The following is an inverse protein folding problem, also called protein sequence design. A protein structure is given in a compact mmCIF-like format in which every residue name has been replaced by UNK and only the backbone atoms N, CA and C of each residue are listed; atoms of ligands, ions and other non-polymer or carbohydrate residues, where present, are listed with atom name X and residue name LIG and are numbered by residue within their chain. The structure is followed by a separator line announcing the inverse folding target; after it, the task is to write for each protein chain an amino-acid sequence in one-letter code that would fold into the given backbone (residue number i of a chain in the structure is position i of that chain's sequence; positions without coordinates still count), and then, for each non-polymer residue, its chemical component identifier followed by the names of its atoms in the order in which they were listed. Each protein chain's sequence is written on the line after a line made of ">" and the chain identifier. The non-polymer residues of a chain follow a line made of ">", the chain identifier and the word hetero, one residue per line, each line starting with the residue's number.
data_IF_547282760361
#
_entry.id   IF_547282760361
#
_cell.length_a   1.000
_cell.length_b   1.000
_cell.length_c   1.000
_cell.angle_alpha   90.00
_cell.angle_beta   90.00
_cell.angle_gamma   90.00
#
_symmetry.space_group_name_H-M   'P 1'
#
loop_
_entity.id
_entity.type
_entity.pdbx_description
1 polymer ?
#
# COMPACT_ATOMS: atom_id res chain seq x y z
N UNK A 1 4.45 13.14 -12.42
CA UNK A 1 5.35 13.23 -11.16
C UNK A 1 6.72 12.73 -11.95
N UNK A 2 7.45 13.64 -11.46
CA UNK A 2 9.25 12.97 -11.74
C UNK A 2 9.31 12.06 -10.51
N UNK A 3 10.00 10.76 -10.78
CA UNK A 3 10.36 10.13 -9.37
C UNK A 3 12.08 10.14 -9.39
N UNK A 4 13.07 10.06 -8.61
CA UNK A 4 14.36 10.47 -8.47
C UNK A 4 14.95 9.84 -7.42
N UNK A 5 15.85 8.39 -7.55
CA UNK A 5 16.58 7.41 -6.73
C UNK A 5 17.60 7.97 -5.88
N UNK A 6 18.41 9.42 -6.40
CA UNK A 6 19.61 9.95 -6.54
C UNK A 6 19.47 11.45 -6.09
N UNK A 7 19.75 12.30 -4.62
CA UNK A 7 20.12 13.52 -5.07
C UNK A 7 21.06 14.53 -6.09
N UNK A 8 21.13 13.57 -7.27
CA UNK A 8 22.05 13.94 -8.30
C UNK A 8 20.82 14.03 -9.53
N UNK A 9 19.64 13.42 -8.97
CA UNK A 9 19.01 13.30 -9.86
C UNK A 9 17.89 14.37 -10.25
N UNK A 10 17.73 15.41 -9.46
CA UNK A 10 17.58 16.43 -9.00
C UNK A 10 17.47 17.61 -9.20
N UNK A 11 16.87 18.35 -11.17
CA UNK A 11 17.42 18.92 -11.44
C UNK A 11 17.83 20.75 -10.17
N UNK A 12 18.80 20.90 -10.33
CA UNK A 12 19.59 22.48 -9.85
C UNK A 12 18.53 23.42 -9.73
N UNK A 13 18.60 24.61 -8.77
CA UNK A 13 18.25 25.56 -8.50
C UNK A 13 16.51 25.98 -9.06
N UNK A 14 15.87 24.59 -9.06
CA UNK A 14 14.43 24.64 -8.57
C UNK A 14 13.48 25.07 -7.47
N UNK A 15 12.77 26.11 -6.99
CA UNK A 15 12.67 26.46 -6.02
C UNK A 15 11.14 25.24 -5.68
N UNK A 16 10.98 25.02 -4.60
CA UNK A 16 9.95 23.76 -4.33
C UNK A 16 9.42 24.48 -2.68
N UNK A 17 8.22 23.43 -2.70
CA UNK A 17 7.74 23.46 -1.37
C UNK A 17 7.88 21.54 -1.24
N UNK A 18 8.50 21.36 0.14
CA UNK A 18 8.56 19.90 0.68
C UNK A 18 7.99 19.23 1.29
N UNK A 19 7.93 18.10 1.16
CA UNK A 19 7.24 17.00 2.33
C UNK A 19 8.08 15.84 2.82
N UNK A 20 7.71 15.52 3.63
CA UNK A 20 9.13 14.24 3.98
C UNK A 20 7.88 13.07 4.82
N UNK A 21 8.42 12.33 4.66
CA UNK A 21 8.08 10.95 5.52
C UNK A 21 7.68 9.76 4.72
N UNK A 22 7.37 8.55 5.64
CA UNK A 22 7.62 7.16 4.70
C UNK A 22 6.27 7.16 3.88
N UNK A 23 5.12 7.69 3.91
CA UNK A 23 4.40 7.55 3.27
C UNK A 23 3.39 6.02 3.34
N UNK A 24 4.10 5.32 3.83
CA UNK A 24 3.62 3.66 4.08
C UNK A 24 1.95 3.72 4.42
N UNK A 25 1.12 3.43 3.07
CA UNK A 25 -0.44 3.41 3.32
C UNK A 25 -1.00 4.29 2.69
N UNK A 26 -0.30 5.46 2.64
CA UNK A 26 -0.84 6.65 2.05
C UNK A 26 -2.31 7.06 2.47
N UNK A 27 -2.36 6.74 3.87
CA UNK A 27 -3.66 6.76 4.30
C UNK A 27 -3.91 8.28 4.72
N UNK A 28 -5.51 8.67 5.43
CA UNK A 28 -5.93 10.21 5.25
C UNK A 28 -4.95 11.07 5.86
N UNK A 29 -4.38 11.04 6.81
CA UNK A 29 -3.31 11.57 7.46
C UNK A 29 -2.43 12.44 6.47
N UNK A 30 -1.30 11.42 5.45
CA UNK A 30 -0.81 11.28 4.74
C UNK A 30 -0.83 12.20 3.84
N UNK A 31 -2.26 11.71 3.18
CA UNK A 31 -2.86 12.64 2.19
C UNK A 31 -3.22 14.24 2.79
N UNK A 32 -3.48 14.29 4.16
CA UNK A 32 -3.49 16.07 4.39
C UNK A 32 -2.19 16.61 3.73
N UNK A 33 -1.41 16.02 4.63
CA UNK A 33 0.24 16.51 4.54
C UNK A 33 0.54 17.20 3.28
N UNK A 34 0.31 15.80 2.07
CA UNK A 34 0.50 16.14 1.03
C UNK A 34 -0.28 17.16 0.30
N UNK A 35 -1.77 17.41 0.12
CA UNK A 35 -2.57 18.08 -0.40
C UNK A 35 -2.20 20.23 0.30
N UNK A 36 -1.80 19.87 1.37
CA UNK A 36 -0.90 21.12 1.71
C UNK A 36 0.41 21.36 1.19
N UNK A 37 1.42 20.32 0.80
CA UNK A 37 2.28 21.01 0.40
C UNK A 37 1.95 21.52 -0.91
N UNK A 38 1.07 20.73 -1.70
CA UNK A 38 0.85 20.70 -3.14
C UNK A 38 -0.48 22.01 -3.61
N UNK A 39 -1.35 22.29 -2.62
CA UNK A 39 -1.80 23.79 -2.12
C UNK A 39 -0.96 25.15 -2.01
N UNK A 40 0.01 25.01 -1.23
CA UNK A 40 1.17 25.97 -0.88
C UNK A 40 1.91 25.94 -1.95
N UNK A 41 2.53 25.05 -2.86
CA UNK A 41 3.31 25.15 -4.14
C UNK A 41 2.52 25.70 -4.96
N UNK A 42 1.53 25.58 -4.93
CA UNK A 42 0.23 26.16 -6.10
C UNK A 42 0.39 27.74 -5.90
N UNK A 43 0.60 28.11 -4.45
CA UNK A 43 0.33 29.56 -4.04
C UNK A 43 1.70 30.61 -4.61
N UNK A 44 2.16 29.46 -4.47
CA UNK A 44 4.17 30.23 -4.76
C UNK A 44 4.29 30.30 -6.16
N UNK A 45 3.59 29.53 -7.11
CA UNK A 45 4.26 28.92 -8.62
C UNK A 45 5.55 27.81 -8.31
N UNK A 46 5.23 27.18 -7.31
CA UNK A 46 7.12 26.14 -7.25
C UNK A 46 6.33 24.76 -7.30
N UNK A 47 6.98 24.16 -7.43
CA UNK A 47 6.90 22.53 -7.47
C UNK A 47 6.50 22.01 -6.29
N UNK A 48 5.39 20.82 -6.21
CA UNK A 48 5.56 20.42 -4.59
C UNK A 48 6.11 18.87 -4.96
N UNK A 49 6.98 19.03 -3.96
CA UNK A 49 8.18 17.87 -4.03
C UNK A 49 7.64 16.87 -2.65
N UNK A 50 8.16 15.68 -2.61
CA UNK A 50 8.18 14.82 -1.47
C UNK A 50 9.17 14.05 -1.59
N UNK A 51 9.73 13.65 -0.33
CA UNK A 51 11.31 13.13 0.07
C UNK A 51 10.12 11.68 0.75
N UNK A 52 10.88 10.37 -0.09
CA UNK A 52 10.28 9.31 1.27
C UNK A 52 11.62 8.18 1.27
N UNK A 53 11.46 7.69 1.72
CA UNK A 53 12.68 6.37 1.93
C UNK A 53 12.39 4.91 1.28
N UNK A 54 13.38 4.33 0.91
CA UNK A 54 13.30 2.98 0.79
C UNK A 54 14.66 2.74 0.71
N UNK A 55 14.89 1.41 1.58
CA UNK A 55 13.97 0.36 2.43
C UNK A 55 13.07 1.84 3.30
N UNK A 56 12.53 1.43 4.27
CA UNK A 56 11.78 1.91 5.23
C UNK A 56 12.15 2.03 6.67
N UNK A 57 12.54 2.97 7.10
CA UNK A 57 13.40 3.26 8.36
C UNK A 57 13.59 2.57 9.15
N UNK A 58 12.10 1.86 9.67
CA UNK A 58 12.25 0.60 10.71
C UNK A 58 12.85 -0.67 10.34
N UNK A 59 12.66 -0.75 8.67
CA UNK A 59 13.39 -2.27 8.41
C UNK A 59 14.92 -2.44 8.58
N UNK A 60 15.82 -0.91 8.94
CA UNK A 60 17.10 -1.22 8.74
C UNK A 60 17.27 -0.96 10.20
N UNK A 61 16.45 -0.27 10.88
CA UNK A 61 16.53 0.33 11.94
C UNK A 61 16.34 -0.70 13.42
N UNK A 62 15.70 -1.53 13.04
CA UNK A 62 14.94 -2.55 13.45
C UNK A 62 14.47 -4.16 12.52
N UNK A 63 15.56 -5.03 11.87
CA UNK A 63 15.09 -5.89 10.82
C UNK A 63 14.21 -6.90 11.58
N UNK A 64 14.40 -7.06 12.98
CA UNK A 64 13.74 -8.11 14.21
C UNK A 64 12.40 -7.87 13.85
N UNK A 65 11.67 -6.86 13.89
CA UNK A 65 10.17 -6.48 13.63
C UNK A 65 9.52 -7.32 12.85
N UNK A 66 10.00 -7.47 11.49
CA UNK A 66 10.31 -7.99 10.42
C UNK A 66 8.65 -6.98 9.62
N UNK A 67 8.55 -5.75 9.55
CA UNK A 67 7.71 -4.88 9.10
C UNK A 67 7.24 -5.44 7.73
N UNK A 68 6.00 -5.29 7.49
CA UNK A 68 5.74 -5.28 6.28
C UNK A 68 4.99 -4.53 5.86
N UNK A 69 5.16 -3.77 4.57
CA UNK A 69 4.72 -2.40 4.18
C UNK A 69 3.21 -2.64 4.16
N UNK A 70 2.38 -1.88 4.55
CA UNK A 70 1.09 -1.99 3.88
C UNK A 70 1.04 -1.41 2.30
N UNK A 71 1.75 -0.49 1.62
CA UNK A 71 1.79 -0.36 0.20
C UNK A 71 3.23 -0.91 -0.31
N UNK A 72 3.68 -1.40 -1.33
CA UNK A 72 5.10 -1.75 -1.87
C UNK A 72 5.71 0.00 -2.60
N UNK A 73 6.59 0.13 -2.68
CA UNK A 73 7.12 1.43 -3.05
C UNK A 73 6.53 2.00 -4.19
N UNK A 74 6.24 0.96 -5.58
CA UNK A 74 5.53 1.54 -6.65
C UNK A 74 4.27 2.27 -6.42
N UNK A 75 3.50 1.28 -5.52
CA UNK A 75 1.83 2.00 -4.93
C UNK A 75 1.77 3.16 -4.17
N UNK A 76 3.05 3.27 -3.33
CA UNK A 76 3.31 4.70 -2.86
C UNK A 76 3.44 5.54 -4.06
N UNK A 77 4.21 5.72 -4.73
CA UNK A 77 4.34 6.63 -5.84
C UNK A 77 3.35 6.57 -6.61
N UNK A 78 2.35 5.73 -7.26
CA UNK A 78 1.33 5.81 -7.57
C UNK A 78 -0.04 6.56 -6.91
N UNK A 79 0.33 6.19 -5.80
CA UNK A 79 -0.55 7.35 -5.04
C UNK A 79 -0.10 8.64 -4.82
N UNK A 80 1.02 9.13 -4.95
CA UNK A 80 1.30 10.08 -4.64
C UNK A 80 1.48 11.18 -5.88
N UNK A 81 1.52 10.62 -7.20
CA UNK A 81 1.22 10.89 -8.35
C UNK A 81 -0.09 11.21 -8.67
N UNK A 82 -0.74 10.23 -8.48
CA UNK A 82 -2.63 10.84 -8.22
C UNK A 82 -3.33 11.82 -7.40
N UNK A 83 -2.48 12.29 -6.39
CA UNK A 83 -2.66 13.12 -5.09
C UNK A 83 -2.29 14.66 -6.18
N UNK A 84 -0.91 14.64 -6.97
CA UNK A 84 -0.66 15.52 -7.52
C UNK A 84 0.51 15.89 -7.51
N UNK A 85 1.22 15.14 -6.83
CA UNK A 85 2.83 15.73 -6.49
C UNK A 85 3.62 16.05 -8.06
N UNK A 86 4.45 16.91 -7.97
CA UNK A 86 5.09 17.17 -9.08
C UNK A 86 6.54 16.65 -9.36
N UNK A 87 7.14 16.35 -8.29
CA UNK A 87 8.10 15.09 -8.19
C UNK A 87 8.38 14.33 -6.56
N UNK A 88 8.85 13.09 -6.88
CA UNK A 88 9.19 12.56 -5.24
C UNK A 88 10.93 11.66 -5.52
N UNK A 89 11.58 12.25 -4.78
CA UNK A 89 12.50 12.14 -3.84
C UNK A 89 12.55 10.54 -3.51
N UNK A 90 12.77 9.18 -3.48
CA UNK A 90 12.77 8.21 -3.02
C UNK A 90 14.47 7.93 -2.87
N UNK A 91 14.69 8.38 -1.08
CA UNK A 91 16.30 8.69 -0.91
C UNK A 91 16.39 6.89 0.23
N UNK A 92 17.36 6.49 -1.00
CA UNK A 92 18.13 5.55 -0.24
C UNK A 92 17.98 5.29 1.51
N UNK A 93 17.72 4.51 1.96
CA UNK A 93 17.40 5.16 3.48
C UNK A 93 18.57 4.18 3.95
N UNK A 94 20.09 4.32 4.14
CA UNK A 94 21.15 3.47 4.72
C UNK A 94 21.90 4.29 5.55
N UNK A 95 23.19 4.16 5.56
CA UNK A 95 24.02 4.73 6.87
C UNK A 95 24.63 6.44 6.39
N UNK A 96 24.82 6.63 4.86
CA UNK A 96 24.77 7.97 4.50
C UNK A 96 23.60 8.70 4.86
N UNK A 97 22.53 8.51 4.66
CA UNK A 97 21.28 9.23 5.63
C UNK A 97 21.19 9.23 6.69
N UNK A 98 20.87 8.00 7.79
CA UNK A 98 20.44 7.97 8.85
C UNK A 98 21.83 8.67 9.99
N UNK A 99 22.97 8.32 9.26
CA UNK A 99 23.83 9.29 10.49
C UNK A 99 23.93 10.87 9.85
N UNK A 100 23.40 10.99 9.27
CA UNK A 100 23.27 13.13 9.31
C UNK A 100 22.93 13.73 10.24
N UNK A 101 23.77 14.25 10.52
CA UNK A 101 22.93 15.35 11.49
C UNK A 101 21.78 16.06 11.30
N UNK A 102 20.88 16.87 12.01
CA UNK A 102 19.59 17.17 12.17
C UNK A 102 20.05 18.34 10.42
N UNK A 103 21.10 19.47 10.74
CA UNK A 103 21.09 20.43 9.70
C UNK A 103 22.14 19.79 8.43
N UNK A 104 22.76 18.94 8.94
CA UNK A 104 23.31 18.44 7.64
C UNK A 104 22.28 18.06 6.80
N UNK A 105 21.19 16.95 7.09
CA UNK A 105 20.16 16.66 6.21
C UNK A 105 19.46 17.78 5.82
N UNK A 106 19.04 18.73 6.53
CA UNK A 106 18.48 19.76 6.27
C UNK A 106 19.37 20.63 4.93
N UNK A 107 20.16 21.04 5.31
CA UNK A 107 21.16 21.88 4.10
C UNK A 107 20.98 20.83 2.96
N UNK A 108 21.43 19.87 3.16
CA UNK A 108 21.89 19.11 2.17
C UNK A 108 20.34 18.99 1.34
N UNK A 109 19.55 17.92 1.72
CA UNK A 109 18.56 17.34 0.93
C UNK A 109 17.40 18.95 0.78
N UNK A 110 16.68 19.88 1.97
CA UNK A 110 16.13 20.64 1.27
C UNK A 110 16.30 21.53 1.22
N UNK A 111 17.73 22.38 1.08
CA UNK A 111 17.86 23.72 0.79
C UNK A 111 19.07 23.53 -0.35
N UNK A 112 20.33 23.10 -0.44
CA UNK A 112 21.06 23.01 -1.63
C UNK A 112 20.01 22.04 -3.13
N UNK A 113 19.43 21.04 -2.50
CA UNK A 113 18.93 19.98 -3.64
C UNK A 113 17.83 20.83 -3.64
N UNK A 114 17.17 19.98 -3.06
CA UNK A 114 14.96 21.23 -2.93
C UNK A 114 14.76 22.11 -3.18
N UNK A 115 15.61 23.14 -3.24
CA UNK A 115 15.82 24.17 -3.05
C UNK A 115 14.37 24.86 -2.50
N UNK A 116 14.07 24.33 -1.16
CA UNK A 116 12.62 24.63 -0.26
C UNK A 116 12.33 25.67 0.22
N UNK A 117 11.72 26.00 -0.02
CA UNK A 117 11.18 27.61 0.00
C UNK A 117 10.27 27.34 1.64
N UNK A 118 9.13 26.50 1.42
CA UNK A 118 8.66 26.01 2.61
C UNK A 118 8.78 24.42 3.03
N UNK A 119 8.57 24.09 3.98
CA UNK A 119 8.49 22.37 4.69
C UNK A 119 7.02 22.00 5.27
N UNK A 120 6.34 21.24 4.43
CA UNK A 120 5.37 20.89 4.92
C UNK A 120 5.26 19.17 5.79
N UNK A 121 4.95 19.28 6.72
CA UNK A 121 5.25 18.64 7.93
C UNK A 121 4.50 17.97 8.88
N UNK A 122 4.24 16.73 9.47
CA UNK A 122 3.01 16.39 10.52
C UNK A 122 3.65 17.02 11.89
N UNK A 123 2.72 16.96 12.90
CA UNK A 123 3.56 17.90 14.29
C UNK A 123 4.19 16.77 14.93
N UNK A 124 4.46 15.49 14.63
CA UNK A 124 5.25 14.64 15.45
C UNK A 124 6.34 14.18 14.69
N UNK A 125 6.91 15.31 13.62
CA UNK A 125 8.13 15.19 12.57
C UNK A 125 9.56 14.96 13.21
N UNK A 126 10.11 13.87 13.00
CA UNK A 126 11.98 13.60 13.42
C UNK A 126 12.49 13.50 12.60
N UNK A 127 14.05 13.91 12.49
CA UNK A 127 14.82 13.37 11.48
C UNK A 127 15.94 13.95 11.85
N UNK A 128 16.86 13.45 11.27
CA UNK A 128 18.48 13.31 10.96
C UNK A 128 18.55 12.56 12.75
N UNK A 129 20.45 12.29 12.96
CA UNK A 129 20.68 11.20 13.83
C UNK A 129 20.11 10.53 14.90
N UNK A 130 19.69 9.70 15.12
CA UNK A 130 19.00 9.31 16.34
C UNK A 130 17.66 9.55 16.52
N UNK A 131 17.14 10.51 15.60
CA UNK A 131 15.98 11.54 15.78
C UNK A 131 15.93 12.72 16.28
N UNK A 132 16.99 13.39 16.40
CA UNK A 132 17.34 14.21 17.41
C UNK A 132 16.82 15.54 17.00
N UNK A 133 16.45 15.86 15.39
CA UNK A 133 15.49 17.20 14.52
C UNK A 133 14.26 16.64 15.40
N UNK A 134 13.79 18.19 15.64
CA UNK A 134 12.29 18.48 16.24
C UNK A 134 11.94 19.49 15.28
N UNK A 135 10.39 20.31 15.20
CA UNK A 135 9.89 20.65 14.55
C UNK A 135 10.23 22.14 14.84
N UNK A 136 10.80 22.53 16.15
CA UNK A 136 11.94 23.66 16.41
C UNK A 136 12.78 23.80 15.88
N UNK A 137 13.80 22.50 15.90
CA UNK A 137 14.87 23.06 14.84
C UNK A 137 14.92 23.17 13.93
N UNK A 138 13.75 22.29 13.10
CA UNK A 138 13.45 22.64 11.85
C UNK A 138 13.35 24.10 11.43
N UNK A 139 12.08 24.93 12.60
CA UNK A 139 12.21 26.33 11.98
C UNK A 139 13.22 27.06 12.17
N UNK A 140 14.42 27.03 13.13
CA UNK A 140 15.09 27.46 13.74
C UNK A 140 16.63 27.07 12.17
N UNK A 141 16.40 25.77 11.82
CA UNK A 141 17.54 25.58 10.28
C UNK A 141 16.30 27.02 9.07
N UNK A 142 15.17 26.65 9.42
CA UNK A 142 14.26 27.54 8.12
C UNK A 142 14.93 29.27 8.33
N UNK A 143 14.94 29.63 9.69
CA UNK A 143 15.03 30.72 10.34
C UNK A 143 16.60 31.16 9.22
N UNK A 144 17.44 30.09 9.63
CA UNK A 144 18.77 30.36 9.21
C UNK A 144 19.26 30.56 7.48
N UNK A 145 18.52 29.18 7.05
CA UNK A 145 18.13 29.10 5.60
C UNK A 145 17.69 29.54 4.49
N UNK A 146 16.43 30.52 4.81
CA UNK A 146 15.50 31.38 4.40
C UNK A 146 14.58 30.31 3.93
N UNK A 147 13.42 29.38 4.56
CA UNK A 147 12.36 28.82 4.17
C UNK A 147 11.57 28.42 5.38
N UNK A 148 10.19 28.75 4.96
CA UNK A 148 9.24 28.50 6.30
C UNK A 148 9.11 27.13 6.56
N UNK A 149 8.64 27.20 7.62
CA UNK A 149 7.96 25.18 8.40
C UNK A 149 6.61 25.58 8.58
N UNK A 150 5.29 24.65 7.79
CA UNK A 150 4.35 24.66 7.93
C UNK A 150 4.21 23.08 8.63
N UNK A 151 3.32 23.32 9.62
CA UNK A 151 2.88 22.08 10.36
C UNK A 151 1.29 21.62 10.76
N UNK A 152 1.28 20.27 9.91
CA UNK A 152 -0.20 20.31 9.76
C UNK A 152 -0.38 19.20 10.98
N UNK A 153 -1.34 19.67 11.74
CA UNK A 153 -1.87 19.46 13.04
C UNK A 153 -2.47 17.79 12.59
N UNK A 154 -2.57 17.09 13.44
CA UNK A 154 -3.01 15.40 13.46
C UNK A 154 -4.73 15.80 13.21
N UNK A 155 -5.44 14.80 12.23
CA UNK A 155 -6.25 15.28 11.99
C UNK A 155 -7.31 13.85 12.29
N UNK A 156 -8.27 13.14 13.12
CA UNK A 156 -8.31 12.64 14.25
C UNK A 156 -9.52 12.06 13.20
N UNK A 157 -9.79 11.14 12.96
CA UNK A 157 -11.62 10.26 12.53
C UNK A 157 -12.14 10.72 13.44
N UNK A 158 -13.55 10.59 12.85
CA UNK A 158 -14.74 10.89 13.56
C UNK A 158 -14.80 9.67 14.71
N UNK A 159 -14.19 9.04 14.93
CA UNK A 159 -14.30 7.90 16.06
C UNK A 159 -13.10 9.17 17.63
N UNK A 160 -12.51 10.01 17.37
CA UNK A 160 -11.29 10.55 18.24
C UNK A 160 -9.73 9.85 18.23
N UNK A 161 -9.66 8.90 17.01
CA UNK A 161 -8.74 8.54 16.55
C UNK A 161 -7.66 8.67 16.04
N UNK A 162 -6.49 9.24 15.74
CA UNK A 162 -5.21 9.72 15.01
C UNK A 162 -4.98 8.85 13.86
N UNK A 163 -5.16 8.99 12.70
CA UNK A 163 -5.10 8.74 11.32
C UNK A 163 -3.44 7.73 11.40
N UNK A 164 -3.14 6.56 11.20
CA UNK A 164 -1.85 5.83 11.08
C UNK A 164 -1.58 4.88 10.40
N UNK A 165 -0.55 4.56 9.56
CA UNK A 165 0.00 3.60 9.79
C UNK A 165 0.27 2.10 10.36
N UNK A 166 0.26 2.36 11.85
CA UNK A 166 -0.36 1.30 13.44
C UNK A 166 -1.83 0.77 13.35
N UNK A 167 -2.33 2.05 12.78
CA UNK A 167 -4.02 1.57 13.41
C UNK A 167 -4.43 0.90 12.16
N UNK A 168 -4.10 1.12 10.71
CA UNK A 168 -3.91 0.27 9.56
C UNK A 168 -3.62 -1.33 9.92
N UNK A 169 -2.71 -1.24 10.48
CA UNK A 169 -1.89 -2.85 10.57
C UNK A 169 -2.78 -3.53 11.46
N UNK A 170 -3.26 -3.00 12.65
CA UNK A 170 -4.35 -3.22 13.53
C UNK A 170 -5.67 -3.77 13.13
N UNK A 171 -6.22 -3.08 12.08
CA UNK A 171 -7.46 -3.57 11.48
C UNK A 171 -6.89 -4.51 10.08
N UNK A 172 -5.97 -4.57 9.49
CA UNK A 172 -5.67 -5.29 8.74
C UNK A 172 -5.11 -6.95 9.60
N UNK A 173 -4.49 -6.89 10.45
CA UNK A 173 -4.53 -8.00 11.30
C UNK A 173 -5.77 -9.03 12.16
N UNK A 174 -6.77 -7.76 12.31
CA UNK A 174 -7.96 -8.37 12.66
C UNK A 174 -9.46 -8.63 11.61
N UNK A 175 -8.58 -8.45 10.09
CA UNK A 175 -9.86 -8.56 9.09
C UNK A 175 -10.63 -7.66 8.91
N UNK A 176 -10.52 -6.54 9.39
CA UNK A 176 -11.28 -5.64 8.98
C UNK A 176 -10.92 -5.08 8.05
N UNK A 177 -11.06 -5.11 6.83
CA UNK A 177 -10.24 -4.27 5.35
C UNK A 177 -11.10 -3.08 5.50
N UNK A 178 -12.50 -3.17 5.54
CA UNK A 178 -13.02 -2.00 5.43
C UNK A 178 -13.01 -0.58 6.03
N UNK A 179 -12.92 -1.10 7.83
CA UNK A 179 -11.95 -0.63 8.57
C UNK A 179 -10.76 0.12 7.58
N UNK A 180 -10.01 -0.76 7.60
CA UNK A 180 -8.37 -0.51 7.04
C UNK A 180 -8.64 0.65 5.91
N UNK A 181 -9.57 0.26 4.87
CA UNK A 181 -10.21 0.77 3.46
C UNK A 181 -10.71 2.38 4.16
N UNK A 182 -11.16 2.63 5.51
CA UNK A 182 -11.53 4.13 5.77
C UNK A 182 -10.47 4.72 5.99
N UNK A 183 -9.47 4.31 7.16
CA UNK A 183 -8.29 4.82 7.44
C UNK A 183 -7.32 5.38 6.30
N UNK A 184 -7.07 4.18 5.08
CA UNK A 184 -6.49 4.64 4.18
C UNK A 184 -7.12 5.75 2.88
N UNK A 185 -8.43 5.67 3.16
CA UNK A 185 -9.05 6.02 1.83
C UNK A 185 -8.98 6.25 0.51
N UNK A 186 -8.91 4.65 0.52
CA UNK A 186 -8.76 3.87 -0.45
C UNK A 186 -9.09 2.12 -0.54
N UNK A 187 -9.11 1.16 -1.18
CA UNK A 187 -8.88 -0.39 -0.90
C UNK A 187 -7.92 -0.81 -0.55
N UNK A 188 -7.43 -1.47 0.44
CA UNK A 188 -6.10 -1.82 0.52
C UNK A 188 -6.05 -3.04 -0.48
N UNK A 189 -4.41 -3.37 -0.57
CA UNK A 189 -4.06 -3.61 -2.08
C UNK A 189 -2.94 -4.38 -1.41
N UNK A 190 -2.33 -5.92 -1.69
CA UNK A 190 -1.33 -6.55 -1.90
C UNK A 190 -1.12 -6.85 -3.70
N UNK A 191 0.09 -7.23 -3.48
CA UNK A 191 0.44 -7.60 -5.09
C UNK A 191 1.82 -8.98 -5.24
N UNK A 192 1.79 -9.74 -5.94
CA UNK A 192 2.46 -10.95 -5.98
C UNK A 192 2.41 -11.40 -7.58
N UNK A 193 3.44 -12.54 -8.03
CA UNK A 193 2.98 -13.30 -9.16
C UNK A 193 2.47 -14.68 -8.54
N UNK A 194 1.53 -14.40 -9.65
CA UNK A 194 0.61 -16.10 -9.71
C UNK A 194 1.51 -17.15 -10.24
N UNK A 195 1.48 -18.04 -9.10
CA UNK A 195 1.95 -19.44 -9.18
C UNK A 195 1.09 -20.53 -9.11
N UNK A 196 1.49 -21.82 -9.40
CA UNK A 196 0.76 -22.77 -9.48
C UNK A 196 0.32 -23.47 -7.68
N UNK A 197 -0.56 -23.40 -7.74
CA UNK A 197 -1.12 -23.87 -6.33
C UNK A 197 -1.85 -25.24 -6.43
N UNK A 198 -2.33 -26.27 -5.30
CA UNK A 198 -2.48 -27.84 -5.53
C UNK A 198 -4.21 -28.08 -6.32
N UNK A 199 -4.21 -26.95 -7.26
CA UNK A 199 -5.30 -27.66 -8.41
C UNK A 199 -6.34 -27.96 -7.96
N UNK A 200 -6.69 -28.22 -6.76
CA UNK A 200 -8.02 -29.18 -6.36
C UNK A 200 -9.37 -27.88 -6.60
N UNK A 201 -8.92 -26.56 -6.17
CA UNK A 201 -10.24 -25.74 -6.69
C UNK A 201 -10.95 -26.11 -8.12
N UNK A 202 -9.71 -26.17 -9.30
CA UNK A 202 -10.42 -26.41 -10.24
C UNK A 202 -11.30 -27.81 -10.96
N UNK A 203 -10.89 -28.90 -10.26
CA UNK A 203 -11.67 -29.87 -10.61
C UNK A 203 -13.21 -29.88 -9.53
N UNK A 204 -13.27 -29.16 -8.51
CA UNK A 204 -14.60 -28.22 -8.25
C UNK A 204 -15.31 -27.07 -8.48
N UNK A 205 -14.73 -26.98 -10.32
CA UNK A 205 -15.45 -25.38 -10.30
C UNK A 205 -15.12 -24.18 -9.69
N UNK A 206 -14.09 -24.24 -8.71
CA UNK A 206 -13.53 -22.96 -8.56
C UNK A 206 -11.73 -22.83 -8.43
N UNK A 207 -11.92 -22.59 -10.01
CA UNK A 207 -10.04 -22.19 -10.29
C UNK A 207 -9.62 -20.87 -9.45
N UNK A 208 -8.44 -20.77 -9.25
CA UNK A 208 -7.56 -19.81 -7.74
C UNK A 208 -6.57 -19.51 -8.51
N UNK A 209 -6.19 -18.25 -8.60
CA UNK A 209 -5.01 -17.68 -8.89
C UNK A 209 -4.46 -17.72 -7.23
N UNK A 210 -3.31 -18.24 -7.65
CA UNK A 210 -2.41 -18.61 -5.93
C UNK A 210 -1.32 -17.50 -6.33
N UNK A 211 -1.09 -16.39 -5.06
CA UNK A 211 -0.10 -15.62 -5.01
C UNK A 211 1.06 -16.48 -4.76
N UNK A 212 2.63 -16.45 -5.11
CA UNK A 212 3.50 -16.93 -4.47
C UNK A 212 3.89 -16.21 -3.34
N UNK A 213 4.89 -16.50 -2.51
CA UNK A 213 5.29 -16.32 -1.20
C UNK A 213 5.83 -14.77 -1.41
N UNK A 214 6.72 -14.56 -1.87
CA UNK A 214 6.88 -12.84 -2.71
C UNK A 214 5.44 -11.94 -2.81
N UNK A 215 4.57 -12.03 -1.77
CA UNK A 215 3.07 -10.97 -1.69
C UNK A 215 3.94 -9.66 -1.18
N UNK A 216 3.97 -8.63 -1.72
CA UNK A 216 3.94 -7.20 -1.15
C UNK A 216 2.61 -6.34 -0.66
N UNK A 217 2.85 -6.26 0.43
CA UNK A 217 1.61 -5.15 1.11
C UNK A 217 1.51 -6.29 2.55
N UNK A 218 1.04 -5.86 3.03
CA UNK A 218 0.23 -6.58 4.50
C UNK A 218 -0.84 -7.61 4.12
N UNK A 219 -0.73 -9.01 4.57
CA UNK A 219 -1.98 -10.04 3.98
C UNK A 219 -2.54 -9.28 5.43
N UNK A 220 -4.23 -9.54 5.14
CA UNK A 220 -5.39 -9.52 6.43
C UNK A 220 -5.27 -10.66 7.15
N UNK A 221 -5.55 -11.16 8.15
CA UNK A 221 -6.35 -11.96 8.84
C UNK A 221 -6.58 -13.20 8.19
N UNK A 222 -6.73 -14.48 8.50
CA UNK A 222 -7.23 -15.59 7.57
C UNK A 222 -9.03 -15.70 7.59
N UNK A 223 -9.36 -15.95 6.68
CA UNK A 223 -10.69 -15.69 6.03
C UNK A 223 -10.69 -15.65 4.30
N UNK A 224 -12.39 -15.13 4.27
CA UNK A 224 -12.62 -15.20 2.94
C UNK A 224 -12.95 -13.70 2.71
N UNK A 225 -12.95 -13.25 1.94
CA UNK A 225 -13.08 -11.59 1.30
C UNK A 225 -13.80 -11.54 0.06
N UNK A 226 -14.41 -10.74 0.17
CA UNK A 226 -14.48 -10.18 -1.15
C UNK A 226 -13.74 -8.91 -1.47
N UNK A 227 -13.76 -8.74 -3.37
CA UNK A 227 -12.47 -7.73 -3.71
C UNK A 227 -12.00 -8.49 -5.12
N UNK A 228 -11.34 -7.54 -5.42
CA UNK A 228 -10.95 -7.61 -6.99
C UNK A 228 -9.57 -7.83 -7.35
N UNK A 229 -9.40 -8.63 -8.40
CA UNK A 229 -8.16 -9.13 -8.80
C UNK A 229 -8.04 -8.25 -10.21
N UNK A 230 -6.68 -7.23 -9.86
CA UNK A 230 -6.47 -6.04 -11.05
C UNK A 230 -4.71 -6.40 -11.41
N UNK A 231 -5.47 -6.79 -12.86
CA UNK A 231 -4.68 -7.08 -14.01
C UNK A 231 -3.77 -6.26 -14.85
N UNK A 232 -2.45 -6.01 -15.65
CA UNK A 232 -2.20 -4.77 -16.59
C UNK A 232 -3.06 -5.69 -17.93
N UNK A 233 -3.39 -4.34 -18.43
CA UNK A 233 -4.70 -5.37 -20.05
C UNK A 233 -2.79 -5.15 -20.94
N UNK A 234 -2.26 -6.27 -21.65
CA UNK A 234 -1.42 -6.34 -22.47
C UNK A 234 -1.36 -5.30 -23.49
N UNK A 235 -0.17 -4.92 -23.80
CA UNK A 235 0.00 -3.62 -24.97
C UNK A 235 -0.66 -2.82 -24.83
N UNK A 236 -1.19 -2.56 -23.38
CA UNK A 236 -1.83 -1.20 -22.88
C UNK A 236 -0.91 -0.55 -21.83
N UNK A 237 -1.64 0.43 -21.30
CA UNK A 237 -1.84 1.53 -20.15
C UNK A 237 -2.85 1.23 -19.31
N UNK A 238 -3.90 0.35 -19.62
CA UNK A 238 -4.90 0.06 -18.95
C UNK A 238 -4.91 -1.20 -17.67
N UNK A 239 -5.85 -0.94 -16.63
CA UNK A 239 -5.85 -2.18 -16.44
C UNK A 239 -7.24 -2.76 -15.60
N UNK A 240 -7.81 -4.05 -15.60
CA UNK A 240 -8.83 -4.78 -16.32
C UNK A 240 -9.19 -5.37 -14.72
N UNK A 241 -10.07 -4.65 -13.82
CA UNK A 241 -11.08 -5.51 -12.41
C UNK A 241 -11.57 -6.45 -13.05
N UNK A 242 -11.26 -7.60 -12.12
CA UNK A 242 -12.16 -8.87 -12.16
C UNK A 242 -12.66 -9.19 -10.40
N UNK A 243 -14.01 -9.32 -10.46
CA UNK A 243 -14.48 -9.57 -9.12
C UNK A 243 -13.69 -10.88 -8.81
N UNK A 244 -13.46 -10.87 -7.63
CA UNK A 244 -12.81 -12.38 -6.92
C UNK A 244 -13.36 -12.38 -5.80
N UNK A 245 -14.05 -13.54 -5.31
CA UNK A 245 -13.55 -14.26 -3.76
C UNK A 245 -12.11 -14.47 -3.51
N UNK A 246 -11.85 -14.03 -2.37
CA UNK A 246 -10.48 -14.25 -2.12
C UNK A 246 -10.25 -15.03 -0.63
N UNK A 247 -9.42 -16.42 -0.68
CA UNK A 247 -9.40 -16.80 0.39
C UNK A 247 -7.91 -16.66 0.93
N UNK A 248 -7.90 -16.06 2.15
CA UNK A 248 -6.53 -15.75 3.04
C UNK A 248 -6.28 -17.00 4.02
N UNK A 249 -5.29 -17.73 4.10
CA UNK A 249 -5.35 -19.05 4.79
C UNK A 249 -3.88 -19.53 4.93
N UNK A 250 -3.61 -20.09 6.48
CA UNK A 250 -2.16 -20.29 7.06
C UNK A 250 -2.18 -21.57 6.29
N UNK A 251 -1.16 -22.35 5.94
CA UNK A 251 -1.01 -23.53 5.09
C UNK A 251 -0.44 -24.54 6.33
N UNK A 252 -1.18 -26.00 6.70
CA UNK A 252 -0.40 -26.24 7.71
C UNK A 252 0.84 -26.99 6.93
N UNK A 253 0.97 -27.08 6.00
CA UNK A 253 2.03 -28.41 5.83
C UNK A 253 3.25 -27.38 5.29
N UNK A 254 3.39 -25.84 5.53
CA UNK A 254 4.84 -25.74 5.81
C UNK A 254 4.93 -25.15 7.52
N UNK A 255 5.11 -26.26 8.35
CA UNK A 255 4.72 -25.27 8.95
C UNK A 255 4.03 -24.12 10.07
N UNK A 256 2.91 -24.94 9.42
CA UNK A 256 1.67 -22.95 9.44
C UNK A 256 2.41 -21.52 9.88
N UNK A 257 3.48 -21.32 9.03
CA UNK A 257 3.87 -19.96 9.42
C UNK A 257 3.58 -18.89 7.63
N UNK A 258 3.63 -19.68 7.17
CA UNK A 258 3.21 -18.64 5.78
C UNK A 258 1.45 -18.96 5.59
N UNK A 259 1.51 -17.42 5.18
CA UNK A 259 0.01 -17.07 4.74
C UNK A 259 -0.13 -17.34 2.96
N UNK A 260 -1.13 -17.72 2.47
CA UNK A 260 -1.41 -18.24 1.15
C UNK A 260 -3.01 -17.37 1.12
N UNK A 261 -2.19 -16.82 -0.27
CA UNK A 261 -3.60 -16.24 -0.59
C UNK A 261 -4.48 -16.42 -1.85
N UNK A 262 -5.02 -17.14 -2.34
CA UNK A 262 -5.98 -17.72 -3.24
C UNK A 262 -7.41 -16.54 -3.84
N UNK A 263 -7.21 -16.18 -5.36
CA UNK A 263 -8.13 -15.35 -5.24
C UNK A 263 -8.91 -15.98 -6.51
N UNK A 264 -10.24 -16.15 -6.59
CA UNK A 264 -11.30 -17.02 -7.31
C UNK A 264 -11.79 -15.95 -8.14
N UNK A 265 -11.72 -15.82 -9.51
CA UNK A 265 -12.65 -14.90 -10.30
C UNK A 265 -13.84 -14.89 -10.56
N UNK A 266 -14.73 -14.60 -10.38
CA UNK A 266 -16.33 -15.16 -10.35
C UNK A 266 -16.44 -15.04 -12.12
N UNK A 267 -17.04 -16.36 -12.13
CA UNK A 267 -17.79 -16.37 -13.45
C UNK A 267 -16.85 -16.53 -14.59
N UNK A 268 -15.31 -16.84 -14.07
CA UNK A 268 -14.52 -16.73 -15.35
C UNK A 268 -14.00 -18.08 -15.35
N UNK A 269 -14.19 -18.79 -16.23
CA UNK A 269 -12.91 -20.00 -16.65
C UNK A 269 -12.02 -20.56 -17.84
N UNK A 270 -11.66 -19.00 -18.60
CA UNK A 270 -10.73 -18.74 -19.80
C UNK A 270 -9.70 -17.79 -19.58
N UNK A 271 -9.25 -17.76 -17.69
CA UNK A 271 -8.43 -17.07 -17.49
C UNK A 271 -7.17 -17.45 -17.45
N UNK A 272 -5.73 -17.32 -17.87
CA UNK A 272 -4.29 -18.08 -17.42
C UNK A 272 -3.77 -16.71 -17.13
N UNK A 273 -3.76 -16.52 -15.73
CA UNK A 273 -2.95 -15.65 -15.15
C UNK A 273 -1.75 -16.33 -14.90
N UNK A 274 -1.15 -17.30 -14.56
CA UNK A 274 0.16 -17.86 -14.35
C UNK A 274 1.34 -17.20 -14.85
N UNK A 275 1.71 -16.79 -13.93
CA UNK A 275 3.29 -16.17 -14.32
C UNK A 275 2.67 -14.14 -14.30
N UNK A 276 1.82 -14.02 -14.15
CA UNK A 276 1.53 -12.81 -14.02
C UNK A 276 1.67 -11.80 -13.09
N UNK A 277 1.84 -10.65 -12.82
CA UNK A 277 2.07 -10.06 -11.58
C UNK A 277 0.85 -9.35 -11.51
N UNK A 278 -0.06 -9.60 -10.86
CA UNK A 278 -1.10 -9.34 -10.21
C UNK A 278 -1.67 -8.45 -9.13
N UNK A 279 -2.34 -7.50 -8.94
CA UNK A 279 -2.46 -7.11 -7.45
C UNK A 279 -4.17 -7.36 -7.00
N UNK A 280 -4.34 -7.54 -5.67
CA UNK A 280 -5.68 -8.05 -5.03
C UNK A 280 -6.01 -7.30 -4.34
N UNK A 281 -7.29 -6.57 -4.48
CA UNK A 281 -8.01 -5.59 -3.22
C UNK A 281 -8.97 -6.06 -2.68
N UNK A 282 -8.84 -5.80 -1.26
CA UNK A 282 -10.05 -6.07 -0.28
C UNK A 282 -10.83 -4.88 -0.52
N UNK A 283 -12.46 -5.63 -0.36
CA UNK A 283 -13.68 -4.76 -0.32
C UNK A 283 -14.22 -4.69 1.11
N UNK A 284 -14.30 -6.01 1.75
CA UNK A 284 -15.25 -6.38 2.90
C UNK A 284 -14.67 -8.17 3.24
N UNK A 285 -14.67 -8.50 4.67
CA UNK A 285 -14.18 -9.48 5.17
C UNK A 285 -15.90 -10.15 5.27
N UNK A 286 -15.49 -11.33 4.31
CA UNK A 286 -17.35 -12.51 4.23
C UNK A 286 -17.28 -13.18 5.61
N UNK A 287 -16.28 -14.06 5.77
CA UNK A 287 -16.19 -14.86 7.10
C UNK A 287 -15.11 -15.11 7.67
N UNK A 288 -14.77 -15.57 8.67
CA UNK A 288 -13.30 -16.09 9.15
C UNK A 288 -12.86 -17.37 8.15
N UNK A 289 -11.94 -17.98 8.57
CA UNK A 289 -11.83 -19.59 8.07
C UNK A 289 -12.66 -20.43 8.97
N UNK A 290 -12.91 -21.57 8.27
CA UNK A 290 -13.80 -22.83 8.78
C UNK A 290 -13.27 -23.84 8.38
N UNK A 291 -13.69 -24.91 9.12
CA UNK A 291 -13.82 -26.20 8.87
C UNK A 291 -14.63 -27.02 8.82
N UNK A 292 -14.94 -27.66 7.96
CA UNK A 292 -16.21 -28.81 7.12
C UNK A 292 -15.45 -30.28 7.21
N UNK A 293 -16.93 -30.88 7.83
CA UNK A 293 -16.79 -32.59 8.04
C UNK A 293 -17.26 -33.37 7.00
N UNK A 294 -17.45 -32.36 5.55
CA UNK A 294 -17.41 -32.92 4.35
C UNK A 294 -17.33 -32.50 3.33
N UNK A 295 -17.25 -32.82 2.18
CA UNK A 295 -16.96 -32.30 0.78
C UNK A 295 -18.19 -30.74 0.18
N UNK A 296 -19.23 -31.98 0.66
CA UNK A 296 -20.88 -31.62 0.72
C UNK A 296 -21.11 -29.89 1.55
N UNK A 297 -20.66 -30.05 2.42
CA UNK A 297 -20.74 -28.45 3.38
C UNK A 297 -19.44 -27.97 2.81
N UNK A 298 -18.68 -27.87 2.34
CA UNK A 298 -17.41 -26.54 1.79
C UNK A 298 -18.05 -26.51 0.21
N UNK A 299 -18.45 -26.74 -0.17
CA UNK A 299 -18.87 -26.98 -1.88
C UNK A 299 -20.15 -25.94 -1.56
N UNK A 300 -21.19 -26.51 -0.35
CA UNK A 300 -22.56 -25.10 -0.27
C UNK A 300 -21.97 -23.99 0.53
N UNK A 301 -20.57 -24.16 1.46
CA UNK A 301 -20.20 -22.84 2.12
C UNK A 301 -19.91 -22.21 0.86
N UNK A 302 -18.97 -22.60 -0.17
CA UNK A 302 -18.16 -22.20 -1.32
C UNK A 302 -19.01 -21.16 -2.00
N UNK A 303 -20.13 -22.01 -2.55
CA UNK A 303 -21.46 -21.01 -3.60
C UNK A 303 -21.92 -20.15 -2.36
N UNK A 304 -22.17 -19.71 -1.19
CA UNK A 304 -22.10 -19.01 -0.36
C UNK A 304 -21.53 -18.12 -0.69
N UNK A 305 -20.23 -18.32 -0.22
CA UNK A 305 -19.05 -17.28 -0.05
C UNK A 305 -19.68 -16.52 -1.65
N UNK A 306 -19.29 -17.36 -2.71
CA UNK A 306 -19.83 -16.57 -3.81
C UNK A 306 -21.24 -15.48 -3.95
N UNK A 307 -21.83 -16.56 -3.67
CA UNK A 307 -23.09 -15.05 -3.64
C UNK A 307 -23.16 -13.95 -2.82
N UNK A 308 -22.51 -14.18 -1.53
CA UNK A 308 -22.02 -13.45 -0.62
C UNK A 308 -21.20 -11.80 -1.21
N UNK A 309 -20.37 -12.43 -1.59
CA UNK A 309 -18.70 -12.10 -2.54
C UNK A 309 -19.69 -11.25 -4.11
N UNK A 310 -20.85 -11.57 -4.49
CA UNK A 310 -21.42 -10.77 -5.76
C UNK A 310 -22.52 -9.99 -5.01
N UNK A 311 -22.63 -9.73 -3.54
CA UNK A 311 -23.48 -8.79 -3.56
C UNK A 311 -23.22 -7.85 -2.68
N UNK A 312 -21.79 -7.78 -2.02
CA UNK A 312 -20.90 -6.87 -1.70
C UNK A 312 -20.24 -6.23 -2.92
N UNK A 313 -20.58 -6.56 -4.24
CA UNK A 313 -19.18 -5.84 -5.01
C UNK A 313 -20.16 -5.29 -6.12
N UNK A 314 -21.61 -5.41 -5.89
CA UNK A 314 -22.93 -5.03 -6.37
C UNK A 314 -22.80 -5.24 -7.94
N UNK A 315 -22.58 -6.39 -8.06
CA UNK A 315 -22.67 -7.35 -9.42
C UNK A 315 -23.53 -8.32 -9.29
N UNK A 316 -23.64 -9.00 -10.85
CA UNK A 316 -24.71 -10.13 -10.82
C UNK A 316 -24.34 -11.72 -10.21
N UNK A 317 -25.17 -12.38 -9.63
CA UNK A 317 -24.08 -13.29 -9.13
C UNK A 317 -23.97 -14.47 -10.49
N UNK A 318 -22.59 -14.66 -9.90
CA UNK A 318 -22.00 -15.87 -10.68
C UNK A 318 -21.79 -17.38 -9.93
N UNK A 319 -22.21 -18.39 -10.00
CA UNK A 319 -21.90 -19.45 -9.67
C UNK A 319 -20.32 -19.89 -9.94
N UNK A 320 -20.67 -21.36 -9.63
CA UNK A 320 -19.35 -22.56 -9.62
C UNK A 320 -19.16 -21.91 -11.49
N UNK A 321 -17.92 -22.26 -12.01
CA UNK A 321 -17.65 -22.60 -13.33
C UNK A 321 -17.82 -24.37 -13.73
N UNK A 322 -18.21 -23.82 -14.88
CA UNK A 322 -18.68 -25.38 -15.49
C UNK A 322 -16.78 -26.14 -15.46
N UNK A 323 -16.53 -27.18 -14.32
CA UNK A 323 -15.11 -27.48 -14.83
C UNK A 323 -14.28 -28.06 -15.75
N UNK A 324 -14.97 -28.85 -16.79
CA UNK A 324 -14.61 -28.85 -18.00
C UNK A 324 -14.38 -27.05 -18.63
N UNK A 325 -15.03 -26.46 -18.68
CA UNK A 325 -14.51 -25.05 -19.14
C UNK A 325 -13.35 -24.52 -18.74
N UNK A 326 -13.15 -25.64 -17.90
CA UNK A 326 -11.53 -24.20 -17.22
C UNK A 326 -10.49 -24.70 -18.42
N UNK A 327 -10.11 -23.79 -18.57
CA UNK A 327 -9.38 -24.03 -19.69
C UNK A 327 -7.69 -24.88 -19.62
N UNK A 328 -7.57 -25.65 -20.17
CA UNK A 328 -6.38 -26.50 -19.67
C UNK A 328 -4.98 -26.00 -20.31
N UNK A 329 -4.06 -25.16 -19.51
CA UNK A 329 -3.09 -25.00 -20.27
C UNK A 329 -1.62 -24.87 -19.56
#
# INVERSE_FOLDING_TARGET
>A
MNVWYSLTDIPGNEASVVTIGNFDGMHNGHKKVISTCIERAHKLGVDAVAITFDPHPIQVHKPEVGLQLISPLRDRLDAMAAAGLDATLVAHYDASVYSLEAEEFVYEYLVERCGAREVVVGEDFRFGRGNAGTIDTLRELGSRYGFNVITVTDIEAPEGRRWSSSWVRELLAAGDVSGAARVLGHLHRIRGTVCHGFKRGRTLGFPTANLSEDVEGVIPADGVYAGWVVRAVPGTQSAEFLPAAISVGTNPQFNGVERTVEAHVLGRSDLNLYGERIAVTFVSRIRPMLSFDSLDELLTQMDDDLRQTASVLGIGVAGRVDPDSVTAR
#
